data_IF_634021541262
#
_entry.id   IF_634021541262
#
_cell.length_a   1.000
_cell.length_b   1.000
_cell.length_c   1.000
_cell.angle_alpha   90.00
_cell.angle_beta   90.00
_cell.angle_gamma   90.00
#
_symmetry.space_group_name_H-M   'P 1'
#
loop_
_entity.id
_entity.type
_entity.pdbx_description
1 polymer ?
#
# COMPACT_ATOMS: atom_id res chain seq x y z
N UNK A 1 55.09 -0.26 50.03
CA UNK A 1 53.65 0.60 49.03
C UNK A 1 54.63 -0.26 47.26
N UNK A 2 54.18 -1.21 47.14
CA UNK A 2 54.58 -1.52 45.57
C UNK A 2 54.43 -1.02 44.72
N UNK A 3 55.10 -0.15 43.52
CA UNK A 3 54.46 -0.05 42.50
C UNK A 3 53.91 -0.99 41.56
N UNK A 4 53.16 -1.16 40.69
CA UNK A 4 52.70 -1.53 39.21
C UNK A 4 53.55 -1.49 38.43
N UNK A 5 54.19 -2.29 37.92
CA UNK A 5 55.17 -1.77 36.79
C UNK A 5 53.97 -2.36 35.58
N UNK A 6 53.61 -1.88 34.95
CA UNK A 6 52.88 -1.65 33.46
C UNK A 6 53.73 -2.68 32.86
N UNK A 7 53.61 -3.95 32.52
CA UNK A 7 54.66 -4.70 32.00
C UNK A 7 54.11 -4.53 30.42
N UNK A 8 55.18 -3.19 29.12
CA UNK A 8 54.85 -3.93 28.12
C UNK A 8 54.43 -5.41 27.77
N UNK A 9 53.11 -5.50 26.55
CA UNK A 9 52.78 -6.51 26.05
C UNK A 9 53.21 -6.44 25.42
N UNK A 10 54.47 -6.94 24.50
CA UNK A 10 54.19 -7.34 22.99
C UNK A 10 53.20 -7.45 22.14
N UNK A 11 52.87 -6.73 21.02
CA UNK A 11 51.71 -6.53 20.10
C UNK A 11 51.80 -7.86 19.84
N UNK A 12 51.22 -8.80 19.72
CA UNK A 12 51.24 -10.00 18.23
C UNK A 12 50.94 -9.22 16.77
N UNK A 13 50.20 -8.17 16.83
CA UNK A 13 49.56 -7.50 15.35
C UNK A 13 49.79 -6.28 15.44
N UNK A 14 49.93 -5.84 14.62
CA UNK A 14 49.46 -4.20 14.58
C UNK A 14 48.47 -3.21 14.21
N UNK A 15 48.02 -2.79 15.32
CA UNK A 15 46.70 -1.88 16.16
C UNK A 15 46.34 -1.70 14.55
N UNK A 16 46.84 -1.26 13.83
CA UNK A 16 45.90 -0.55 12.28
C UNK A 16 45.41 -2.01 11.57
N UNK A 17 45.18 -3.32 11.54
CA UNK A 17 44.78 -4.45 11.03
C UNK A 17 43.61 -5.07 11.87
N UNK A 18 43.13 -4.22 13.19
CA UNK A 18 41.91 -4.59 14.04
C UNK A 18 41.30 -3.29 13.27
N UNK A 19 41.93 -1.62 12.78
CA UNK A 19 41.00 -0.31 12.37
C UNK A 19 40.58 -1.61 10.87
N UNK A 20 41.28 -2.06 10.18
CA UNK A 20 40.97 -2.41 8.61
C UNK A 20 39.79 -3.19 8.80
N UNK A 21 39.84 -4.38 10.13
CA UNK A 21 38.99 -5.61 10.17
C UNK A 21 37.49 -4.82 10.56
N UNK A 22 37.74 -3.74 11.44
CA UNK A 22 36.34 -2.82 11.87
C UNK A 22 35.69 -2.38 11.05
N UNK A 23 36.21 -1.86 9.86
CA UNK A 23 35.95 -1.15 9.43
C UNK A 23 34.99 -1.66 8.15
N UNK A 24 35.37 -2.54 7.94
CA UNK A 24 34.19 -3.63 6.90
C UNK A 24 32.74 -3.77 7.52
N UNK A 25 32.89 -4.15 8.98
CA UNK A 25 31.82 -4.21 9.52
C UNK A 25 30.73 -3.23 9.60
N UNK A 26 31.01 -2.09 10.26
CA UNK A 26 30.91 -1.09 10.59
C UNK A 26 30.47 -0.02 9.27
N UNK A 27 31.16 -0.49 8.25
CA UNK A 27 30.73 0.14 6.78
C UNK A 27 28.93 -0.33 6.89
N UNK A 28 28.16 0.76 6.59
CA UNK A 28 26.59 0.70 6.40
C UNK A 28 26.63 -0.02 5.27
N UNK A 29 24.96 -0.81 4.94
CA UNK A 29 24.75 -1.38 3.54
C UNK A 29 24.92 -0.61 2.58
N UNK A 30 24.96 -1.03 1.49
CA UNK A 30 24.48 -0.23 0.33
C UNK A 30 23.25 0.42 0.38
N UNK A 31 22.99 1.83 -0.41
CA UNK A 31 21.99 1.70 -0.71
C UNK A 31 21.30 1.17 -1.71
N UNK A 32 19.91 0.90 -1.43
CA UNK A 32 18.77 0.35 -2.01
C UNK A 32 18.43 1.14 -3.33
N UNK A 33 18.58 1.00 -4.63
CA UNK A 33 18.10 1.59 -5.17
C UNK A 33 16.49 1.30 -5.91
N UNK A 34 15.34 1.86 -5.36
CA UNK A 34 14.14 1.51 -6.26
C UNK A 34 13.58 2.22 -6.97
N UNK A 35 14.09 3.62 -7.81
CA UNK A 35 14.14 4.32 -8.51
C UNK A 35 13.20 3.76 -10.27
N UNK A 36 13.88 2.41 -10.40
CA UNK A 36 13.38 1.83 -11.52
C UNK A 36 12.51 0.87 -11.18
N UNK A 37 11.48 1.29 -9.82
CA UNK A 37 10.53 0.62 -9.54
C UNK A 37 9.00 1.51 -10.15
N UNK A 38 8.67 1.74 -10.97
CA UNK A 38 7.18 2.31 -11.89
C UNK A 38 6.07 1.84 -10.66
N UNK A 39 5.79 2.93 -9.89
CA UNK A 39 4.55 2.81 -8.85
C UNK A 39 3.74 3.22 -10.10
N UNK A 40 2.67 2.56 -10.48
CA UNK A 40 1.31 2.20 -10.87
C UNK A 40 0.36 2.87 -9.76
N UNK A 41 -0.29 4.56 -9.86
CA UNK A 41 -0.73 4.49 -8.56
C UNK A 41 -2.40 4.45 -9.34
N UNK A 42 -3.40 3.94 -8.70
CA UNK A 42 -4.81 4.33 -9.11
C UNK A 42 -5.32 4.97 -8.32
N UNK A 43 -5.86 6.09 -8.21
CA UNK A 43 -6.87 6.80 -7.81
C UNK A 43 -8.13 6.78 -7.01
N UNK A 44 -8.41 6.18 -5.83
CA UNK A 44 -9.63 6.29 -5.34
C UNK A 44 -10.57 7.27 -5.90
N UNK A 45 -10.42 8.32 -5.78
CA UNK A 45 -10.97 9.45 -6.30
C UNK A 45 -11.67 9.38 -8.07
N UNK A 46 -10.97 8.84 -8.64
CA UNK A 46 -11.02 8.19 -10.30
C UNK A 46 -11.78 7.64 -10.32
N UNK A 47 -11.71 6.43 -9.27
CA UNK A 47 -12.41 5.53 -9.27
C UNK A 47 -14.21 5.56 -8.95
N UNK A 48 -14.51 6.77 -7.63
CA UNK A 48 -15.30 7.14 -7.62
C UNK A 48 -16.46 7.98 -9.12
N UNK A 49 -15.60 8.60 -9.44
CA UNK A 49 -15.78 8.80 -10.80
C UNK A 49 -16.58 8.45 -11.89
N UNK A 50 -15.78 7.18 -12.18
CA UNK A 50 -16.42 6.03 -12.79
C UNK A 50 -17.20 5.03 -12.41
N UNK A 51 -17.35 5.08 -11.03
CA UNK A 51 -18.64 4.36 -10.62
C UNK A 51 -19.68 5.23 -10.66
N UNK A 52 -19.53 6.94 -10.19
CA UNK A 52 -20.87 7.40 -10.67
C UNK A 52 -20.99 8.16 -11.69
N UNK A 53 -20.47 7.93 -12.80
CA UNK A 53 -20.49 7.70 -14.31
C UNK A 53 -21.60 6.86 -14.50
N UNK A 54 -21.08 5.50 -14.55
CA UNK A 54 -21.45 4.15 -14.46
C UNK A 54 -23.28 4.27 -14.21
N UNK A 55 -23.39 5.07 -13.10
CA UNK A 55 -24.87 4.88 -12.68
C UNK A 55 -25.91 5.70 -13.46
N UNK A 56 -24.89 6.82 -14.05
CA UNK A 56 -25.88 8.05 -14.66
C UNK A 56 -26.77 7.56 -15.65
N UNK A 57 -27.03 6.67 -15.92
CA UNK A 57 -27.83 6.14 -17.34
C UNK A 57 -28.57 5.06 -16.77
N UNK A 58 -28.85 4.26 -15.95
CA UNK A 58 -29.59 3.06 -15.29
C UNK A 58 -29.55 3.14 -14.48
N UNK A 59 -31.02 2.46 -13.34
CA UNK A 59 -31.17 2.51 -11.79
C UNK A 59 -30.43 1.40 -11.34
N UNK A 60 -29.62 0.65 -11.95
CA UNK A 60 -28.37 -0.86 -11.14
C UNK A 60 -27.31 -0.64 -12.08
N UNK A 61 -25.89 -0.97 -11.85
CA UNK A 61 -25.03 -1.93 -12.64
C UNK A 61 -24.27 -2.61 -11.84
N UNK A 62 -23.07 -3.53 -11.89
CA UNK A 62 -22.88 -4.57 -11.04
C UNK A 62 -21.17 -3.77 -11.34
N UNK A 63 -20.19 -4.69 -10.18
CA UNK A 63 -19.54 -4.10 -10.14
C UNK A 63 -18.01 -4.88 -11.37
N UNK A 64 -18.71 -5.69 -11.58
CA UNK A 64 -18.16 -6.61 -12.97
C UNK A 64 -18.51 -5.45 -14.36
N UNK A 65 -19.08 -5.07 -14.43
CA UNK A 65 -19.72 -4.15 -15.69
C UNK A 65 -18.73 -2.24 -15.56
N UNK A 66 -18.27 -2.65 -14.32
CA UNK A 66 -17.26 -0.80 -14.17
C UNK A 66 -15.55 -1.20 -14.41
N UNK A 67 -15.52 -2.66 -13.49
CA UNK A 67 -13.89 -3.44 -13.12
C UNK A 67 -13.48 -4.10 -13.32
N UNK A 68 -14.82 -5.26 -14.43
CA UNK A 68 -14.27 -6.61 -14.64
C UNK A 68 -13.37 -6.63 -15.56
N UNK A 69 -13.27 -6.03 -16.88
CA UNK A 69 -11.81 -5.78 -17.53
C UNK A 69 -10.39 -5.22 -16.94
N UNK A 70 -10.70 -4.73 -15.90
CA UNK A 70 -9.34 -3.41 -15.60
C UNK A 70 -8.24 -4.94 -14.37
N UNK A 71 -7.18 -3.93 -14.39
CA UNK A 71 -6.37 -5.22 -13.51
C UNK A 71 -6.60 -5.15 -11.98
N UNK A 72 -5.79 -5.94 -11.40
CA UNK A 72 -5.99 -6.37 -10.13
C UNK A 72 -5.79 -5.35 -9.41
N UNK A 73 -4.74 -4.36 -9.24
CA UNK A 73 -4.93 -2.86 -8.80
C UNK A 73 -5.74 -2.20 -9.02
N UNK A 74 -6.32 -1.92 -10.24
CA UNK A 74 -7.54 -1.06 -10.34
C UNK A 74 -8.74 -1.71 -9.55
N UNK A 75 -9.16 -2.86 -9.53
CA UNK A 75 -10.01 -3.95 -9.51
C UNK A 75 -10.29 -3.52 -7.92
N UNK A 76 -9.00 -3.62 -7.23
CA UNK A 76 -8.94 -3.74 -5.76
C UNK A 76 -9.11 -1.79 -5.19
N UNK A 77 -8.61 -1.43 -6.11
CA UNK A 77 -9.25 0.49 -6.00
C UNK A 77 -10.34 0.87 -5.86
N UNK A 78 -10.83 0.06 -7.30
CA UNK A 78 -12.51 0.58 -7.43
C UNK A 78 -13.67 -0.35 -5.97
N UNK A 79 -13.03 -1.44 -6.03
CA UNK A 79 -13.59 -1.75 -4.74
C UNK A 79 -13.97 -0.96 -3.67
N UNK A 80 -12.85 -0.58 -3.28
CA UNK A 80 -12.12 0.19 -2.09
C UNK A 80 -13.04 2.01 -2.33
N UNK A 81 -12.87 2.87 -3.61
CA UNK A 81 -13.74 3.47 -3.74
C UNK A 81 -15.40 2.95 -3.62
N UNK A 82 -15.85 1.56 -4.04
CA UNK A 82 -17.29 1.49 -3.48
C UNK A 82 -17.45 1.52 -2.56
N UNK A 83 -16.55 0.75 -1.27
CA UNK A 83 -16.96 0.86 0.17
C UNK A 83 -17.04 2.31 -0.06
N UNK A 84 -16.22 3.17 0.08
CA UNK A 84 -16.34 4.38 0.60
C UNK A 84 -17.81 5.12 -0.09
N UNK A 85 -18.14 5.00 -0.66
CA UNK A 85 -19.28 5.59 -1.50
C UNK A 85 -20.28 4.73 -0.72
N UNK A 86 -20.34 3.32 -0.44
CA UNK A 86 -21.55 2.83 0.39
C UNK A 86 -21.00 3.71 1.95
N UNK A 87 -20.18 3.76 2.31
CA UNK A 87 -20.12 4.86 3.69
C UNK A 87 -20.59 5.97 3.87
N UNK A 88 -20.40 6.66 2.87
CA UNK A 88 -20.88 8.36 3.02
C UNK A 88 -22.26 8.09 2.20
N UNK A 89 -23.03 7.24 1.95
CA UNK A 89 -24.16 7.34 1.51
C UNK A 89 -24.37 7.68 0.70
N UNK A 90 -23.66 7.59 -0.54
CA UNK A 90 -23.60 7.99 -1.91
C UNK A 90 -24.72 6.82 -2.88
N UNK A 91 -24.63 5.53 -2.46
CA UNK A 91 -25.02 4.58 -2.96
C UNK A 91 -25.50 3.37 -2.12
N UNK A 92 -25.89 2.64 -2.67
CA UNK A 92 -26.21 1.25 -1.99
C UNK A 92 -25.78 0.01 -2.85
N UNK A 93 -25.51 -1.06 -2.19
CA UNK A 93 -25.17 -2.47 -2.33
C UNK A 93 -25.81 -3.28 -1.92
N UNK A 94 -26.11 -4.62 -3.08
CA UNK A 94 -26.41 -5.40 -2.97
C UNK A 94 -25.49 -6.62 -3.05
N UNK A 95 -25.75 -8.14 -2.12
CA UNK A 95 -25.08 -9.24 -2.46
C UNK A 95 -25.31 -10.33 -1.77
N UNK A 96 -26.01 -11.07 -2.62
CA UNK A 96 -27.00 -12.49 -2.21
C UNK A 96 -25.87 -13.47 -1.23
N UNK A 97 -24.50 -13.51 -1.77
CA UNK A 97 -23.67 -14.70 -1.17
C UNK A 97 -22.19 -15.02 -1.29
N UNK A 98 -21.75 -14.81 -0.74
CA UNK A 98 -20.55 -14.38 -0.44
C UNK A 98 -19.46 -14.88 -1.87
N UNK A 99 -18.42 -13.66 -1.93
CA UNK A 99 -18.09 -13.60 -3.66
C UNK A 99 -19.10 -13.77 -4.78
N UNK A 100 -20.50 -13.83 -4.53
CA UNK A 100 -21.24 -13.56 -5.89
C UNK A 100 -21.67 -11.82 -6.40
N UNK A 101 -22.24 -11.78 -7.25
CA UNK A 101 -22.43 -10.56 -8.10
C UNK A 101 -22.95 -9.51 -6.97
N UNK A 102 -21.97 -8.33 -7.19
CA UNK A 102 -22.49 -7.03 -6.30
C UNK A 102 -22.98 -6.13 -7.07
N UNK A 103 -24.00 -6.13 -7.17
CA UNK A 103 -24.90 -4.99 -7.49
C UNK A 103 -25.05 -3.56 -6.87
N UNK A 104 -24.85 -2.56 -7.55
CA UNK A 104 -24.65 -1.11 -7.19
C UNK A 104 -26.17 0.15 -7.31
N UNK A 105 -26.59 0.43 -6.67
CA UNK A 105 -27.79 1.37 -7.03
C UNK A 105 -27.54 2.70 -6.45
N UNK A 106 -27.95 3.58 -6.99
CA UNK A 106 -28.19 5.04 -6.06
C UNK A 106 -28.78 5.16 -5.48
N UNK A 107 -28.01 5.82 -4.24
CA UNK A 107 -28.81 6.54 -3.01
C UNK A 107 -30.65 6.51 -3.24
N UNK A 108 -32.10 5.87 -2.61
CA UNK A 108 -32.78 6.65 -2.58
C UNK A 108 -32.64 7.97 -2.03
N UNK A 109 -33.43 9.27 -2.71
CA UNK A 109 -33.55 9.85 -1.83
C UNK A 109 -34.01 9.84 -0.43
N UNK A 110 -33.53 10.15 0.45
CA UNK A 110 -34.42 9.53 2.09
C UNK A 110 -35.35 10.66 1.40
N UNK A 111 -36.44 10.97 1.46
CA UNK A 111 -37.83 11.81 2.13
C UNK A 111 -37.24 12.02 3.44
N UNK A 112 -36.93 12.86 3.75
CA UNK A 112 -36.77 13.60 5.58
C UNK A 112 -38.45 13.83 5.49
N UNK A 113 -39.46 12.75 6.34
CA UNK A 113 -40.23 13.04 7.04
C UNK A 113 -40.26 13.70 8.10
#
# INVERSE_FOLDING_TARGET
>A
MARRVEREVPHKHEPSRLVESLAGLLAGPPEIRTDHMVRITVSIWEQMKEIRAALRDGRQVTFDDIAGEADRMTQAVTFFALLEMYNSGELEIEQEKLFGRILIHEAGKKKIA
#
